data_IF_212766059769
#
_entry.id   IF_212766059769
#
_cell.length_a   1.000
_cell.length_b   1.000
_cell.length_c   1.000
_cell.angle_alpha   90.00
_cell.angle_beta   90.00
_cell.angle_gamma   90.00
#
_symmetry.space_group_name_H-M   'P 1'
#
loop_
_entity.id
_entity.type
_entity.pdbx_description
1 polymer ?
#
# COMPACT_ATOMS: atom_id res chain seq x y z
N UNK A 1 -39.42 -0.99 -12.81
CA UNK A 1 -38.34 -0.91 -11.73
C UNK A 1 -39.09 -0.59 -10.49
N UNK A 2 -40.04 -1.74 -10.25
CA UNK A 2 -40.79 -2.13 -9.20
C UNK A 2 -41.26 -3.48 -8.88
N UNK A 3 -40.27 -4.41 -9.18
CA UNK A 3 -40.19 -5.86 -8.66
C UNK A 3 -39.74 -6.50 -8.46
N UNK A 4 -38.42 -5.78 -7.63
CA UNK A 4 -37.34 -6.73 -7.06
C UNK A 4 -36.90 -5.72 -5.59
N UNK A 5 -38.37 -5.48 -5.51
CA UNK A 5 -38.21 -5.03 -4.19
C UNK A 5 -39.05 -5.43 -2.93
N UNK A 6 -40.19 -6.19 -3.67
CA UNK A 6 -41.58 -6.81 -2.60
C UNK A 6 -41.06 -8.14 -2.05
N UNK A 7 -39.76 -8.88 -2.38
CA UNK A 7 -39.51 -9.98 -1.81
C UNK A 7 -39.08 -9.53 0.15
N UNK A 8 -39.19 -8.28 0.50
CA UNK A 8 -38.20 -8.11 2.09
C UNK A 8 -38.69 -7.83 3.17
N UNK A 9 -40.38 -8.32 2.83
CA UNK A 9 -41.19 -8.01 3.61
C UNK A 9 -42.09 -9.21 3.71
N UNK A 10 -41.73 -10.21 3.95
CA UNK A 10 -42.62 -11.56 4.23
C UNK A 10 -42.29 -12.10 6.00
N UNK A 11 -43.00 -12.12 6.81
CA UNK A 11 -43.28 -12.26 8.01
C UNK A 11 -42.80 -13.92 8.38
N UNK A 12 -41.60 -13.99 9.13
CA UNK A 12 -41.37 -15.26 9.59
C UNK A 12 -40.53 -14.64 10.64
N UNK A 13 -40.99 -14.10 12.05
CA UNK A 13 -40.29 -13.90 12.94
C UNK A 13 -39.26 -14.56 13.53
N UNK A 14 -37.71 -13.72 13.36
CA UNK A 14 -36.86 -14.25 14.19
C UNK A 14 -37.12 -14.27 14.89
N UNK A 15 -37.22 -15.32 16.00
CA UNK A 15 -36.90 -15.40 17.26
C UNK A 15 -35.30 -14.71 17.94
N UNK A 16 -35.56 -13.49 17.44
CA UNK A 16 -33.92 -12.80 18.66
C UNK A 16 -34.49 -13.44 19.42
N UNK A 17 -33.47 -14.34 20.29
CA UNK A 17 -33.16 -14.57 21.44
C UNK A 17 -33.05 -13.37 22.32
N UNK A 18 -33.57 -12.73 23.40
CA UNK A 18 -33.60 -11.22 23.90
C UNK A 18 -31.64 -11.78 23.97
N UNK A 19 -31.12 -10.34 23.70
CA UNK A 19 -30.21 -9.98 23.97
C UNK A 19 -29.71 -9.74 25.11
N UNK A 20 -28.88 -11.29 25.39
CA UNK A 20 -28.53 -10.84 27.05
C UNK A 20 -27.73 -9.99 27.20
N UNK A 21 -27.55 -8.94 27.91
CA UNK A 21 -26.99 -7.42 28.44
C UNK A 21 -25.96 -8.20 29.04
N UNK A 22 -24.60 -8.08 27.97
CA UNK A 22 -23.29 -8.79 28.70
C UNK A 22 -23.04 -7.68 29.83
N UNK A 23 -23.35 -8.49 31.17
CA UNK A 23 -22.72 -7.97 32.14
C UNK A 23 -21.16 -6.84 31.97
N UNK A 24 -21.30 -5.74 31.54
CA UNK A 24 -20.26 -5.04 30.64
C UNK A 24 -18.92 -5.55 31.06
N UNK A 25 -19.02 -6.14 32.84
CA UNK A 25 -17.92 -6.53 33.31
C UNK A 25 -18.64 -8.14 33.56
N UNK A 26 -17.85 -9.06 32.77
CA UNK A 26 -18.21 -10.63 33.51
C UNK A 26 -18.19 -10.96 34.40
N UNK A 27 -17.31 -10.56 35.59
CA UNK A 27 -17.21 -10.85 36.73
C UNK A 27 -17.93 -10.21 37.85
N UNK A 28 -19.20 -9.42 37.44
CA UNK A 28 -19.86 -9.10 38.39
C UNK A 28 -21.54 -10.04 38.27
N UNK A 29 -21.53 -9.75 39.60
CA UNK A 29 -23.31 -10.81 39.51
C UNK A 29 -24.20 -10.46 38.85
N UNK A 30 -25.34 -11.07 38.54
CA UNK A 30 -26.55 -10.85 37.60
C UNK A 30 -27.51 -9.40 38.26
N UNK A 31 -27.77 -8.68 37.56
CA UNK A 31 -28.43 -7.53 38.08
C UNK A 31 -29.67 -8.64 39.12
N UNK A 32 -30.17 -7.63 39.80
CA UNK A 32 -31.38 -8.04 40.57
C UNK A 32 -32.59 -7.54 39.86
N UNK A 33 -33.63 -8.35 40.57
CA UNK A 33 -35.27 -8.59 39.79
C UNK A 33 -35.67 -6.98 39.70
N UNK A 34 -35.58 -6.58 40.06
CA UNK A 34 -35.80 -5.11 39.92
C UNK A 34 -35.36 -3.72 38.96
N UNK A 35 -33.73 -4.38 38.82
CA UNK A 35 -33.09 -3.67 37.36
C UNK A 35 -33.95 -4.64 36.44
N UNK A 36 -34.05 -5.52 36.76
CA UNK A 36 -34.31 -6.52 35.46
C UNK A 36 -35.09 -5.84 34.68
N UNK A 37 -36.28 -5.52 35.99
CA UNK A 37 -37.87 -4.98 35.38
C UNK A 37 -37.38 -3.18 34.63
N UNK A 38 -36.61 -2.74 35.31
CA UNK A 38 -36.23 -1.47 34.53
C UNK A 38 -36.03 -1.74 33.14
N UNK A 39 -34.85 -2.23 33.30
CA UNK A 39 -34.30 -3.01 31.81
C UNK A 39 -35.22 -3.44 30.81
N UNK A 40 -36.58 -3.57 30.98
CA UNK A 40 -37.75 -4.70 30.21
C UNK A 40 -38.43 -3.46 30.17
N UNK A 41 -38.72 -2.19 31.31
CA UNK A 41 -39.90 -1.62 31.20
C UNK A 41 -39.61 -0.14 29.85
N UNK A 42 -38.41 -0.58 29.71
CA UNK A 42 -37.57 0.61 28.99
C UNK A 42 -37.05 0.48 28.02
N UNK A 43 -37.06 -0.86 27.78
CA UNK A 43 -36.91 -1.84 26.22
C UNK A 43 -35.16 -1.58 26.03
N UNK A 44 -33.98 -1.48 27.25
CA UNK A 44 -32.95 -1.01 27.09
C UNK A 44 -32.00 -1.86 26.15
N UNK A 45 -32.02 -3.53 26.04
CA UNK A 45 -31.91 -4.82 25.65
C UNK A 45 -32.17 -4.28 24.10
N UNK A 46 -33.05 -3.47 23.82
CA UNK A 46 -33.21 -3.63 22.38
C UNK A 46 -32.63 -2.73 22.12
N UNK A 47 -32.99 -1.38 22.27
CA UNK A 47 -32.17 -0.44 21.86
C UNK A 47 -30.03 -1.02 22.01
N UNK A 48 -29.75 -1.32 22.83
CA UNK A 48 -28.58 -1.95 22.90
C UNK A 48 -28.13 -2.72 21.77
N UNK A 49 -29.38 -3.56 21.19
CA UNK A 49 -28.98 -4.81 19.72
C UNK A 49 -28.99 -3.75 18.81
N UNK A 50 -29.99 -3.04 18.82
CA UNK A 50 -30.27 -1.90 17.42
C UNK A 50 -28.69 -0.95 17.48
N UNK A 51 -28.03 -0.85 18.35
CA UNK A 51 -26.90 0.00 18.43
C UNK A 51 -25.59 -0.88 17.65
N UNK A 52 -25.84 -2.29 18.62
CA UNK A 52 -24.99 -2.95 18.13
C UNK A 52 -24.61 -3.57 16.62
N UNK A 53 -25.89 -3.33 16.39
CA UNK A 53 -25.90 -4.02 14.75
C UNK A 53 -25.82 -3.30 13.67
N UNK A 54 -26.08 -1.70 14.22
CA UNK A 54 -25.86 -0.10 13.42
C UNK A 54 -24.57 0.14 13.61
N UNK A 55 -23.28 -0.37 14.54
CA UNK A 55 -22.13 -0.16 14.98
C UNK A 55 -21.66 -0.96 13.76
N UNK A 56 -22.05 -2.20 14.16
CA UNK A 56 -21.21 -3.33 12.85
C UNK A 56 -21.40 -3.01 11.34
N UNK A 57 -22.68 -2.57 10.87
CA UNK A 57 -22.95 -2.15 9.45
C UNK A 57 -21.76 -0.67 9.46
N UNK A 58 -21.85 0.15 10.20
CA UNK A 58 -21.02 1.11 10.03
C UNK A 58 -19.72 0.73 9.39
N UNK A 59 -18.92 0.04 10.61
CA UNK A 59 -17.84 -0.91 10.76
C UNK A 59 -17.70 -1.27 9.21
N UNK A 60 -18.34 -2.36 8.77
CA UNK A 60 -18.23 -2.54 7.40
C UNK A 60 -18.30 -2.03 5.92
N UNK A 61 -19.33 -0.73 6.26
CA UNK A 61 -19.25 0.49 5.37
C UNK A 61 -18.16 1.00 5.53
N UNK A 62 -17.56 1.65 6.31
CA UNK A 62 -16.64 2.43 6.41
C UNK A 62 -15.09 1.42 6.38
N UNK A 63 -14.81 0.08 6.66
CA UNK A 63 -14.19 -0.61 5.92
C UNK A 63 -13.87 -0.46 4.10
N UNK A 64 -15.16 -0.93 3.69
CA UNK A 64 -15.64 -0.95 2.30
C UNK A 64 -15.30 0.40 2.15
N UNK A 65 -15.44 1.59 2.03
CA UNK A 65 -14.73 3.13 1.99
C UNK A 65 -13.60 3.11 1.65
N UNK A 66 -12.79 2.80 3.02
CA UNK A 66 -11.16 2.82 2.77
C UNK A 66 -10.63 1.73 1.73
N UNK A 67 -11.20 0.56 1.56
CA UNK A 67 -10.64 0.13 0.53
C UNK A 67 -11.21 0.83 -1.25
N UNK A 68 -12.05 1.45 -1.24
CA UNK A 68 -12.60 2.06 -2.27
C UNK A 68 -11.90 3.45 -3.02
N UNK A 69 -11.74 3.87 -1.48
CA UNK A 69 -10.30 5.27 -1.47
C UNK A 69 -9.42 4.63 -2.08
N UNK A 70 -8.60 3.40 -1.65
CA UNK A 70 -7.11 3.20 -1.76
C UNK A 70 -7.58 2.75 -3.07
N UNK A 71 -8.38 2.02 -3.61
CA UNK A 71 -8.27 1.78 -5.16
C UNK A 71 -8.59 2.93 -5.63
N UNK A 72 -9.25 4.14 -5.36
CA UNK A 72 -9.12 5.30 -6.58
C UNK A 72 -7.24 5.59 -6.59
N UNK A 73 -6.81 6.13 -5.43
CA UNK A 73 -5.74 6.63 -5.17
C UNK A 73 -4.74 5.44 -6.13
N UNK A 74 -5.22 4.40 -6.11
CA UNK A 74 -4.35 3.18 -7.28
C UNK A 74 -4.18 3.68 -8.70
N UNK A 75 -5.53 3.50 -8.96
CA UNK A 75 -6.17 3.97 -10.62
C UNK A 75 -5.27 5.17 -10.93
N UNK A 76 -5.62 6.36 -9.71
CA UNK A 76 -5.20 7.93 -10.40
C UNK A 76 -3.77 7.92 -10.85
N UNK A 77 -3.15 7.04 -9.80
CA UNK A 77 -1.45 7.04 -9.95
C UNK A 77 -1.36 6.65 -11.32
N UNK A 78 -1.87 5.33 -11.82
CA UNK A 78 -1.64 5.02 -13.34
C UNK A 78 -1.90 6.11 -14.37
N UNK A 79 -3.10 7.05 -14.00
CA UNK A 79 -3.61 7.91 -14.78
C UNK A 79 -2.59 9.22 -15.54
N UNK A 80 -1.95 9.33 -13.80
CA UNK A 80 -1.00 10.59 -13.13
C UNK A 80 0.51 10.36 -13.65
N UNK A 81 1.06 8.92 -13.35
CA UNK A 81 2.28 8.58 -13.67
C UNK A 81 2.86 8.24 -15.66
N UNK A 82 3.85 9.15 -15.61
CA UNK A 82 4.22 8.55 -16.79
C UNK A 82 4.81 6.97 -16.74
N UNK A 83 4.28 5.83 -17.45
CA UNK A 83 4.84 4.13 -17.26
C UNK A 83 5.19 3.86 -18.56
N UNK A 84 5.91 4.80 -19.33
CA UNK A 84 6.34 4.58 -21.03
C UNK A 84 4.55 4.10 -21.78
N UNK A 85 5.81 4.00 -23.11
CA UNK A 85 4.09 4.29 -23.84
C UNK A 85 3.34 3.36 -24.36
N UNK A 86 3.82 2.02 -23.87
CA UNK A 86 3.22 0.93 -23.72
C UNK A 86 2.67 0.39 -22.57
N UNK A 87 2.68 1.29 -21.51
CA UNK A 87 3.06 1.18 -20.10
C UNK A 87 3.88 -0.29 -19.64
N UNK A 88 4.91 -0.30 -20.30
CA UNK A 88 5.81 -1.31 -20.02
C UNK A 88 6.24 -1.35 -18.61
N UNK A 89 6.58 0.00 -17.68
CA UNK A 89 7.22 0.05 -16.32
C UNK A 89 5.90 -0.05 -15.43
N UNK A 90 4.61 -0.20 -15.58
CA UNK A 90 3.41 -0.07 -15.19
C UNK A 90 3.42 -1.30 -14.33
N UNK A 91 4.02 -2.42 -14.91
CA UNK A 91 4.16 -4.08 -14.01
C UNK A 91 5.09 -4.01 -13.08
N UNK A 92 6.14 -3.30 -13.10
CA UNK A 92 7.01 -2.98 -11.88
C UNK A 92 6.38 -1.94 -10.60
N UNK A 93 5.45 -1.37 -10.75
CA UNK A 93 4.65 -0.85 -9.65
C UNK A 93 4.74 -1.30 -8.54
N UNK A 94 5.31 -1.10 -7.29
CA UNK A 94 5.49 -1.86 -5.99
C UNK A 94 6.05 -3.10 -6.35
N UNK A 95 6.90 -3.39 -6.94
CA UNK A 95 7.94 -4.80 -6.90
C UNK A 95 9.14 -4.13 -6.28
N UNK A 96 9.63 -5.14 -4.98
CA UNK A 96 10.32 -4.55 -4.10
C UNK A 96 11.71 -5.55 -4.61
N UNK A 97 12.99 -5.13 -5.07
CA UNK A 97 14.26 -5.67 -5.37
C UNK A 97 15.36 -5.07 -4.03
N UNK A 98 15.78 -6.07 -3.61
CA UNK A 98 16.47 -6.24 -2.35
C UNK A 98 18.39 -6.30 -2.41
N UNK A 99 19.51 -5.74 -2.16
CA UNK A 99 20.73 -6.33 -1.76
C UNK A 99 21.28 -6.13 -1.11
N UNK A 100 22.17 -6.47 -0.16
CA UNK A 100 22.76 -6.79 1.07
C UNK A 100 24.58 -5.92 0.07
N UNK A 101 24.52 -5.20 1.12
CA UNK A 101 26.01 -4.23 0.91
C UNK A 101 26.61 -3.79 1.98
N UNK A 102 27.87 -4.19 2.30
CA UNK A 102 28.21 -3.79 3.82
C UNK A 102 28.05 -4.60 4.76
N UNK A 103 27.02 -3.52 5.83
CA UNK A 103 26.22 -3.49 7.00
C UNK A 103 24.96 -3.18 6.74
N UNK A 104 24.38 -2.92 5.84
CA UNK A 104 23.16 -2.47 5.57
C UNK A 104 22.48 -3.59 4.64
N UNK A 105 21.11 -3.74 4.84
CA UNK A 105 20.36 -4.08 3.33
C UNK A 105 19.42 -2.86 2.99
N UNK A 106 19.63 -2.95 1.91
CA UNK A 106 19.34 -2.22 0.62
C UNK A 106 18.07 -2.54 0.22
N UNK A 107 17.04 -2.05 -0.19
CA UNK A 107 15.33 -2.07 -0.57
C UNK A 107 14.75 -1.21 -1.64
N UNK A 108 14.78 -1.71 -2.69
CA UNK A 108 13.78 -0.50 -3.78
C UNK A 108 12.55 -1.18 -4.15
N UNK A 109 11.39 -0.64 -3.69
CA UNK A 109 10.66 -0.95 -4.19
C UNK A 109 10.18 0.20 -5.36
N UNK A 110 9.77 -0.10 -6.63
CA UNK A 110 9.74 0.67 -7.95
C UNK A 110 8.33 1.52 -7.80
N UNK A 111 8.76 2.52 -7.92
CA UNK A 111 7.77 3.65 -7.98
C UNK A 111 6.91 3.82 -6.63
N UNK A 112 7.80 3.36 -5.32
CA UNK A 112 6.80 3.71 -4.25
C UNK A 112 8.02 4.11 -3.32
N UNK A 113 9.31 3.67 -3.20
CA UNK A 113 10.18 4.11 -2.33
C UNK A 113 11.11 3.43 -2.00
N UNK A 114 12.57 3.80 -1.49
CA UNK A 114 14.07 3.12 -0.98
C UNK A 114 13.94 2.94 0.24
N UNK A 115 14.32 1.81 0.87
CA UNK A 115 14.88 2.07 2.18
C UNK A 115 16.59 1.34 2.86
N UNK A 116 16.80 1.92 3.11
CA UNK A 116 18.23 1.25 4.32
C UNK A 116 17.96 0.63 5.41
N UNK A 117 17.95 -0.75 5.38
CA UNK A 117 17.71 -1.41 6.69
C UNK A 117 19.45 -2.18 7.25
N UNK A 118 19.52 -1.90 8.59
CA UNK A 118 20.91 -2.08 9.34
C UNK A 118 20.98 -3.39 9.76
N UNK A 119 21.71 -4.03 9.29
CA UNK A 119 21.59 -5.47 9.74
C UNK A 119 22.07 -6.46 10.87
N UNK A 120 22.46 -5.25 11.51
CA UNK A 120 23.05 -5.33 13.31
C UNK A 120 21.84 -5.32 14.12
N UNK A 121 20.64 -4.43 14.25
CA UNK A 121 20.21 -4.03 15.01
C UNK A 121 18.45 -3.96 14.43
N UNK A 122 18.36 -4.23 13.04
CA UNK A 122 16.74 -3.84 11.83
C UNK A 122 16.55 -2.80 12.18
N UNK A 123 17.14 -1.99 12.20
CA UNK A 123 16.27 -0.55 12.38
C UNK A 123 16.38 0.00 10.83
N UNK A 124 15.01 0.08 10.18
CA UNK A 124 15.03 0.95 9.06
C UNK A 124 14.79 2.32 8.73
N UNK A 125 15.40 2.70 7.45
CA UNK A 125 15.34 4.26 7.48
C UNK A 125 14.55 4.29 6.33
N UNK A 126 13.85 5.14 5.73
CA UNK A 126 13.49 5.77 4.63
C UNK A 126 14.28 6.68 3.49
N UNK A 127 15.08 6.42 2.84
CA UNK A 127 16.12 7.07 1.94
C UNK A 127 15.32 7.53 0.56
N UNK A 128 14.33 8.13 0.42
CA UNK A 128 13.57 8.53 -0.69
C UNK A 128 12.02 8.01 -1.06
N UNK A 129 11.53 8.57 -1.28
CA UNK A 129 10.23 8.30 -2.21
C UNK A 129 9.63 8.34 -3.39
N UNK A 130 9.10 7.77 -4.64
CA UNK A 130 8.91 7.90 -5.63
C UNK A 130 9.03 9.27 -5.79
N UNK A 131 9.52 9.69 -7.12
CA UNK A 131 9.40 11.23 -7.22
C UNK A 131 9.07 11.67 -9.09
N UNK A 132 10.11 11.40 -9.49
CA UNK A 132 9.83 11.10 -11.02
C UNK A 132 11.01 10.67 -11.90
N UNK A 133 10.71 10.51 -13.08
CA UNK A 133 11.63 10.31 -14.13
C UNK A 133 12.69 11.53 -14.63
N UNK A 134 14.01 11.35 -14.48
CA UNK A 134 15.25 12.24 -14.81
C UNK A 134 16.25 12.09 -15.67
N UNK A 135 15.83 11.16 -16.70
CA UNK A 135 16.31 10.72 -17.45
C UNK A 135 16.81 11.55 -18.97
N UNK A 136 17.85 11.67 -19.22
CA UNK A 136 17.60 12.76 -20.40
C UNK A 136 19.89 12.03 -21.05
N UNK A 137 19.16 11.79 -22.71
CA UNK A 137 18.19 12.41 -23.53
C UNK A 137 16.88 11.28 -23.30
N UNK A 138 17.48 9.82 -22.73
CA UNK A 138 16.03 9.32 -22.48
C UNK A 138 15.44 9.05 -21.16
N UNK A 139 14.46 9.31 -21.62
CA UNK A 139 13.51 9.80 -20.05
C UNK A 139 13.73 8.23 -19.20
N UNK A 140 13.41 7.44 -20.23
CA UNK A 140 13.41 6.28 -18.44
C UNK A 140 14.27 5.50 -18.50
N UNK A 141 15.50 6.19 -18.28
CA UNK A 141 16.90 5.74 -17.56
C UNK A 141 17.58 6.15 -16.16
N UNK A 142 16.64 6.94 -15.47
CA UNK A 142 16.70 7.39 -14.48
C UNK A 142 15.75 7.63 -13.43
N UNK A 143 15.37 7.32 -12.58
CA UNK A 143 14.45 7.37 -11.45
C UNK A 143 14.47 8.23 -10.43
N UNK A 144 14.36 9.22 -10.18
CA UNK A 144 14.49 9.84 -8.84
C UNK A 144 13.55 9.35 -7.73
N UNK A 145 14.38 9.34 -6.67
CA UNK A 145 13.74 9.31 -5.06
C UNK A 145 14.07 10.37 -4.33
N UNK A 146 13.12 11.02 -3.50
CA UNK A 146 13.46 11.96 -2.71
C UNK A 146 12.31 12.18 -1.71
N UNK A 147 12.61 13.23 -0.30
CA UNK A 147 11.62 13.54 0.59
C UNK A 147 11.85 12.42 1.95
N UNK A 148 13.22 11.30 1.80
CA UNK A 148 13.68 10.25 2.72
C UNK A 148 13.49 11.04 4.24
N UNK A 149 13.97 10.03 4.86
CA UNK A 149 14.38 10.28 6.46
C UNK A 149 15.41 11.41 6.18
N UNK A 150 15.16 12.72 7.49
CA UNK A 150 15.95 13.74 8.20
C UNK A 150 17.52 13.22 8.01
N UNK A 151 18.61 13.78 7.90
CA UNK A 151 19.40 13.80 7.55
C UNK A 151 20.35 14.71 8.55
N UNK A 152 21.09 14.38 9.68
CA UNK A 152 21.69 15.12 10.68
C UNK A 152 22.65 15.85 9.93
N UNK A 153 22.60 17.37 9.38
CA UNK A 153 23.78 17.78 9.29
C UNK A 153 24.17 18.16 7.62
N UNK A 154 22.72 17.38 6.78
CA UNK A 154 22.80 16.97 5.74
C UNK A 154 21.21 17.18 5.00
N UNK A 155 20.57 17.34 3.58
CA UNK A 155 19.81 17.56 2.82
C UNK A 155 18.98 15.90 3.35
N UNK A 156 17.49 15.99 3.46
CA UNK A 156 16.79 15.14 3.36
C UNK A 156 17.41 13.85 2.38
N UNK A 157 17.31 12.76 2.75
CA UNK A 157 17.63 11.53 2.17
C UNK A 157 17.13 10.74 0.86
N UNK A 158 18.12 11.19 -0.25
CA UNK A 158 17.37 11.12 -1.68
C UNK A 158 18.08 9.99 -2.31
N UNK A 159 17.64 9.03 -2.96
CA UNK A 159 18.39 8.08 -3.84
C UNK A 159 17.55 8.56 -5.42
N UNK A 160 19.12 8.18 -6.14
CA UNK A 160 18.96 7.97 -7.72
C UNK A 160 19.02 6.44 -8.40
N UNK A 161 17.96 6.14 -8.88
CA UNK A 161 18.21 4.36 -9.62
C UNK A 161 18.26 4.97 -11.01
N UNK A 162 19.26 4.28 -11.20
CA UNK A 162 20.05 4.10 -12.73
C UNK A 162 18.98 2.79 -13.03
N UNK A 163 18.45 2.64 -13.98
CA UNK A 163 18.24 1.17 -15.00
C UNK A 163 18.74 1.29 -16.35
N UNK A 164 19.42 0.07 -16.43
CA UNK A 164 19.77 -0.22 -17.59
C UNK A 164 19.15 -1.98 -17.77
N UNK A 165 18.98 -2.06 -19.39
CA UNK A 165 18.66 -3.20 -19.74
C UNK A 165 19.61 -4.96 -19.02
N UNK A 166 18.63 -5.57 -18.91
CA UNK A 166 19.44 -7.29 -18.36
C UNK A 166 17.97 -8.27 -18.49
N UNK A 167 18.35 -9.22 -18.02
CA UNK A 167 18.00 -10.26 -18.31
C UNK A 167 16.31 -10.55 -17.09
N UNK A 168 16.83 -10.26 -15.62
CA UNK A 168 15.87 -9.88 -15.08
C UNK A 168 16.27 -8.43 -13.90
N UNK A 169 14.73 -8.19 -13.21
CA UNK A 169 14.66 -7.23 -12.56
C UNK A 169 15.24 -7.40 -11.11
N UNK A 170 16.26 -6.52 -11.15
CA UNK A 170 17.30 -6.82 -10.21
C UNK A 170 18.28 -5.93 -9.69
N UNK A 171 18.55 -5.36 -8.51
CA UNK A 171 19.44 -4.63 -7.99
C UNK A 171 20.87 -4.50 -7.81
N UNK A 172 21.89 -4.46 -8.98
CA UNK A 172 22.86 -4.84 -8.70
C UNK A 172 24.14 -3.92 -8.27
N UNK A 173 23.94 -2.85 -8.21
CA UNK A 173 24.86 -1.64 -7.51
C UNK A 173 24.04 -1.09 -6.63
N UNK A 174 24.55 -0.59 -5.45
CA UNK A 174 24.46 0.24 -4.85
C UNK A 174 25.83 1.35 -4.10
N UNK A 175 25.44 2.61 -4.12
CA UNK A 175 26.38 3.28 -3.75
C UNK A 175 26.20 4.89 -3.20
N UNK A 176 26.59 5.19 -1.76
CA UNK A 176 26.53 6.72 -0.77
C UNK A 176 27.78 7.65 -1.41
N UNK A 177 27.58 7.80 -2.71
CA UNK A 177 28.55 8.67 -2.86
C UNK A 177 28.70 10.38 -2.36
N UNK A 178 27.40 10.87 -1.51
CA UNK A 178 27.83 12.11 -0.86
C UNK A 178 26.41 11.60 0.44
N UNK A 179 27.15 12.04 1.34
CA UNK A 179 26.04 11.50 3.26
C UNK A 179 24.65 11.71 2.40
N UNK A 180 24.15 10.85 2.49
CA UNK A 180 22.64 11.06 3.06
C UNK A 180 22.08 11.03 0.90
N UNK A 181 22.92 10.99 0.23
CA UNK A 181 23.05 10.66 -1.37
C UNK A 181 22.78 9.38 -1.89
N UNK A 182 21.78 8.35 -1.90
CA UNK A 182 22.49 7.67 -2.64
C UNK A 182 21.54 6.84 -4.29
N UNK A 183 23.03 6.49 -4.54
CA UNK A 183 22.31 5.65 -6.02
C UNK A 183 22.61 4.43 -6.35
N UNK A 184 21.41 3.91 -6.78
CA UNK A 184 21.04 2.50 -7.03
C UNK A 184 21.16 2.03 -8.75
N UNK A 185 21.58 1.31 -9.49
CA UNK A 185 22.09 0.50 -10.31
C UNK A 185 20.92 -0.65 -10.42
N UNK A 186 19.68 -0.43 -11.21
CA UNK A 186 18.77 -1.63 -11.41
C UNK A 186 18.73 -2.57 -13.05
N UNK A 187 19.04 -3.42 -12.77
CA UNK A 187 18.36 -4.26 -14.21
C UNK A 187 17.31 -4.33 -14.36
N UNK A 188 16.76 -4.59 -15.71
CA UNK A 188 15.60 -4.68 -15.94
C UNK A 188 15.29 -5.40 -17.38
N UNK A 189 14.17 -6.17 -17.59
CA UNK A 189 13.94 -6.69 -19.22
C UNK A 189 13.61 -5.38 -19.63
N UNK A 190 12.29 -4.38 -19.28
CA UNK A 190 11.79 -3.25 -19.60
C UNK A 190 12.69 -2.25 -20.12
N UNK A 191 13.47 -1.84 -19.75
CA UNK A 191 15.04 -1.50 -20.23
C UNK A 191 15.52 -1.87 -21.01
N UNK A 192 15.48 -2.83 -22.13
CA UNK A 192 15.79 -3.23 -22.97
C UNK A 192 15.25 -3.22 -24.01
N UNK A 193 15.94 -2.30 -25.42
CA UNK A 193 15.32 -1.66 -26.63
C UNK A 193 14.43 -2.68 -27.23
N UNK A 194 13.62 -2.93 -27.87
CA UNK A 194 12.76 -3.44 -28.92
C UNK A 194 13.37 -4.16 -29.48
N UNK A 195 13.07 -5.51 -29.73
CA UNK A 195 13.91 -6.50 -31.00
C UNK A 195 13.61 -5.99 -32.26
N UNK A 196 12.56 -5.05 -32.42
CA UNK A 196 11.78 -4.90 -33.81
C UNK A 196 12.44 -3.89 -34.06
N UNK A 197 13.28 -2.99 -33.16
CA UNK A 197 13.95 -1.85 -33.32
C UNK A 197 15.43 -1.77 -33.42
N UNK A 198 16.18 -2.89 -33.40
CA UNK A 198 17.30 -3.08 -33.60
C UNK A 198 17.50 -3.40 -34.80
N UNK A 199 17.93 -3.04 -35.33
CA UNK A 199 18.49 -2.50 -37.04
C UNK A 199 19.99 -2.84 -37.02
N UNK A 200 20.01 -4.55 -37.84
CA UNK A 200 21.28 -5.22 -37.58
C UNK A 200 22.22 -4.50 -38.60
N UNK A 201 23.01 -3.41 -37.77
CA UNK A 201 24.28 -2.87 -38.41
C UNK A 201 25.03 -3.34 -38.53
N UNK A 202 25.56 -5.37 -38.99
CA UNK A 202 26.54 -5.80 -38.89
C UNK A 202 27.18 -5.20 -40.31
N UNK A 203 28.24 -4.63 -40.08
CA UNK A 203 28.98 -4.15 -41.17
C UNK A 203 29.87 -5.25 -41.32
N UNK A 204 29.73 -6.00 -42.00
CA UNK A 204 30.85 -7.20 -42.81
C UNK A 204 31.99 -6.03 -43.24
N UNK A 205 33.23 -6.53 -42.33
CA UNK A 205 34.61 -6.13 -42.53
C UNK A 205 34.95 -7.27 -43.52
#
# INVERSE_FOLDING_TARGET
MDSYLKDLFTEEAVRVKSPQIPNVDKDKPAFNEETKAIIKAFNICEYIAEAEEAKSKYEEIDKRHREIEDLIKDVDWYASTDVGDDAAWASLKGKCIEMNENEYTYKLCLFDRATQKSRSNDFEIEIGKWGSWIGEPDKFTVQKYENGAACWNGPERSTKVYIECGEETELVEVSEPNKCEYLFTVRSPVACPDPALLTDQHEEL
#
